data_IF_407054228986
#
_entry.id   IF_407054228986
#
_cell.length_a   1.000
_cell.length_b   1.000
_cell.length_c   1.000
_cell.angle_alpha   90.00
_cell.angle_beta   90.00
_cell.angle_gamma   90.00
#
_symmetry.space_group_name_H-M   'P 1'
#
loop_
_entity.id
_entity.type
_entity.pdbx_description
1 polymer ?
#
# COMPACT_ATOMS: atom_id res chain seq x y z
N UNK A 1 2.61 -4.71 4.72
CA UNK A 1 1.31 -5.65 5.26
C UNK A 1 1.38 -7.08 4.00
N UNK A 2 0.56 -6.53 2.72
CA UNK A 2 0.57 -8.16 2.53
C UNK A 2 1.73 -8.98 2.01
N UNK A 3 3.05 -8.54 1.92
CA UNK A 3 4.24 -9.44 1.90
C UNK A 3 4.48 -10.00 3.46
N UNK A 4 3.58 -9.83 4.43
CA UNK A 4 3.43 -10.26 6.13
C UNK A 4 2.63 -11.26 5.91
N UNK A 5 1.88 -11.38 5.27
CA UNK A 5 0.58 -12.57 5.17
C UNK A 5 0.99 -14.04 4.68
N UNK A 6 0.87 -14.88 5.55
CA UNK A 6 1.33 -16.20 4.87
C UNK A 6 -0.11 -16.70 3.85
N UNK A 7 0.87 -17.41 2.88
CA UNK A 7 -0.16 -17.99 1.82
C UNK A 7 -0.50 -19.64 1.92
N UNK A 8 -1.61 -19.49 1.95
CA UNK A 8 -2.18 -21.07 2.13
C UNK A 8 -2.51 -21.67 0.90
N UNK A 9 -2.36 -23.17 0.79
CA UNK A 9 -2.43 -23.57 -0.30
C UNK A 9 -3.94 -24.74 0.00
N UNK A 10 -4.77 -24.57 -1.06
CA UNK A 10 -6.27 -25.32 -0.69
C UNK A 10 -6.59 -26.50 -1.99
N UNK A 11 -6.86 -27.34 -1.71
CA UNK A 11 -6.98 -28.60 -2.45
C UNK A 11 -8.00 -29.01 -2.50
N UNK A 12 -9.07 -28.51 -3.68
CA UNK A 12 -11.22 -29.26 -3.24
C UNK A 12 -11.59 -28.29 -2.02
N UNK A 13 -11.19 -26.98 -1.63
CA UNK A 13 -11.63 -27.00 -0.39
C UNK A 13 -11.03 -26.97 0.65
N UNK A 14 -10.01 -27.88 0.49
CA UNK A 14 -9.26 -28.61 2.08
C UNK A 14 -7.97 -27.93 1.90
N UNK A 15 -7.32 -27.41 3.40
CA UNK A 15 -5.62 -26.91 3.22
C UNK A 15 -5.05 -27.86 3.00
N UNK A 16 -4.17 -28.15 2.38
CA UNK A 16 -2.82 -28.57 2.34
C UNK A 16 -1.28 -28.16 2.32
N UNK A 17 -0.23 -29.03 2.37
CA UNK A 17 0.83 -28.09 3.07
C UNK A 17 1.30 -27.49 1.92
N UNK A 18 2.00 -26.01 1.89
CA UNK A 18 2.17 -25.26 1.66
C UNK A 18 3.12 -26.02 0.27
N UNK A 19 3.50 -26.08 -0.72
CA UNK A 19 4.59 -26.31 -1.59
C UNK A 19 5.97 -25.47 -1.22
N UNK A 20 6.96 -25.95 -2.00
CA UNK A 20 8.39 -25.50 -1.53
C UNK A 20 8.17 -24.18 -2.70
N UNK A 21 7.41 -24.22 -3.91
CA UNK A 21 7.38 -22.89 -5.06
C UNK A 21 6.61 -21.92 -4.36
N UNK A 22 5.64 -22.07 -3.48
CA UNK A 22 5.00 -20.66 -2.87
C UNK A 22 5.39 -20.48 -1.64
N UNK A 23 6.29 -21.35 -0.68
CA UNK A 23 6.35 -21.12 0.26
C UNK A 23 7.87 -20.22 0.04
N UNK A 24 8.62 -20.82 -1.30
CA UNK A 24 10.04 -19.84 -1.21
C UNK A 24 9.98 -19.90 -2.64
N UNK A 25 9.36 -19.03 -3.08
CA UNK A 25 9.17 -18.62 -4.69
C UNK A 25 10.63 -18.49 -5.45
N UNK A 26 11.17 -17.22 -5.34
CA UNK A 26 12.16 -16.76 -5.20
C UNK A 26 13.69 -17.70 -4.50
N UNK A 27 14.64 -18.21 -5.23
CA UNK A 27 15.67 -18.93 -4.84
C UNK A 27 16.09 -18.24 -3.72
N UNK A 28 17.11 -18.69 -2.69
CA UNK A 28 17.36 -18.25 -1.45
C UNK A 28 16.99 -16.77 -0.61
N UNK A 29 15.64 -16.35 -1.29
CA UNK A 29 14.49 -15.36 -0.52
C UNK A 29 13.65 -15.82 -0.21
N UNK A 30 12.81 -15.27 1.43
CA UNK A 30 11.59 -15.33 1.58
C UNK A 30 10.51 -15.03 0.97
N UNK A 31 9.06 -15.53 1.06
CA UNK A 31 7.97 -15.56 0.09
C UNK A 31 7.79 -14.05 0.42
N UNK A 32 7.77 -13.35 1.88
CA UNK A 32 7.37 -11.88 1.60
C UNK A 32 8.48 -11.16 0.98
N UNK A 33 9.41 -11.20 -0.06
CA UNK A 33 10.10 -10.91 -0.81
C UNK A 33 10.10 -10.63 -2.19
N UNK A 34 8.89 -11.75 -2.59
CA UNK A 34 8.59 -12.11 -3.52
C UNK A 34 7.12 -11.29 -3.64
N UNK A 35 6.23 -11.16 -2.71
CA UNK A 35 5.35 -10.53 -2.35
C UNK A 35 5.71 -9.48 -2.74
N UNK A 36 6.79 -8.60 -1.99
CA UNK A 36 6.97 -7.27 -2.29
C UNK A 36 7.34 -6.96 -3.55
N UNK A 37 8.45 -7.58 -4.19
CA UNK A 37 9.12 -7.25 -4.94
C UNK A 37 7.69 -7.14 -6.72
N UNK A 38 6.82 -8.02 -6.38
CA UNK A 38 5.20 -8.20 -7.29
C UNK A 38 4.92 -6.65 -7.13
N UNK A 39 3.99 -6.59 -5.41
CA UNK A 39 3.77 -5.22 -5.45
C UNK A 39 4.32 -3.68 -5.84
N UNK A 40 5.33 -3.91 -5.51
CA UNK A 40 6.43 -2.55 -6.41
C UNK A 40 6.51 -2.60 -7.94
N UNK A 41 6.43 -3.72 -8.18
CA UNK A 41 6.69 -3.63 -9.85
C UNK A 41 4.84 -3.04 -10.25
N UNK A 42 3.66 -3.84 -9.81
CA UNK A 42 2.66 -3.08 -9.87
C UNK A 42 2.28 -2.10 -10.23
N UNK A 43 2.62 -1.27 -8.35
CA UNK A 43 2.20 -0.18 -8.25
C UNK A 43 2.56 1.02 -8.56
N UNK A 44 4.01 0.81 -9.29
CA UNK A 44 4.74 1.58 -9.80
C UNK A 44 4.59 1.57 -11.31
N UNK A 45 4.74 0.70 -11.97
CA UNK A 45 4.34 0.46 -13.31
C UNK A 45 3.60 -0.47 -13.98
N UNK A 46 2.64 -0.37 -13.14
CA UNK A 46 1.08 -1.12 -13.12
C UNK A 46 1.78 -2.78 -13.51
N UNK A 47 2.62 -3.27 -13.96
CA UNK A 47 3.15 -4.24 -14.80
C UNK A 47 4.15 -5.24 -13.74
N UNK A 48 3.78 -6.10 -13.43
CA UNK A 48 4.99 -7.05 -12.81
C UNK A 48 4.85 -8.76 -13.68
N UNK A 49 6.75 -8.35 -14.38
CA UNK A 49 7.24 -10.15 -15.06
C UNK A 49 7.63 -10.69 -14.56
N UNK A 50 7.19 -11.94 -14.25
CA UNK A 50 7.70 -13.07 -13.41
C UNK A 50 8.73 -14.25 -15.12
N UNK A 51 9.58 -14.50 -14.60
CA UNK A 51 10.76 -15.24 -14.99
C UNK A 51 10.29 -16.47 -14.40
N UNK A 52 9.99 -17.43 -15.13
CA UNK A 52 9.73 -19.10 -14.11
C UNK A 52 11.00 -20.13 -14.78
N UNK A 53 11.33 -21.14 -13.88
CA UNK A 53 12.31 -21.71 -14.09
C UNK A 53 11.60 -23.24 -13.90
N UNK A 54 12.55 -24.37 -14.31
CA UNK A 54 11.77 -25.78 -14.24
C UNK A 54 10.59 -25.88 -15.14
N UNK A 55 10.60 -27.26 -15.31
CA UNK A 55 9.32 -28.13 -15.75
C UNK A 55 8.79 -29.72 -15.18
N UNK A 56 8.45 -29.62 -14.09
CA UNK A 56 7.56 -28.28 -13.00
C UNK A 56 8.30 -27.61 -12.74
N UNK A 57 7.54 -25.74 -12.45
CA UNK A 57 8.01 -25.03 -12.06
C UNK A 57 8.87 -24.91 -10.67
N UNK A 58 10.19 -25.16 -10.18
CA UNK A 58 10.86 -24.97 -9.52
C UNK A 58 10.94 -23.62 -8.56
N UNK A 59 11.63 -22.34 -9.03
CA UNK A 59 11.79 -20.96 -8.54
C UNK A 59 11.29 -20.09 -9.96
N UNK A 60 10.85 -19.17 -9.62
CA UNK A 60 10.97 -17.38 -10.22
C UNK A 60 11.69 -16.52 -9.85
N UNK A 61 11.93 -15.70 -10.50
CA UNK A 61 12.34 -14.42 -10.89
C UNK A 61 11.07 -13.46 -11.22
N UNK A 62 11.47 -12.27 -10.28
CA UNK A 62 10.81 -10.94 -10.04
C UNK A 62 11.33 -10.34 -11.46
N UNK A 63 11.63 -9.39 -12.53
CA UNK A 63 12.12 -8.73 -13.94
C UNK A 63 12.07 -7.47 -13.21
N UNK A 64 12.86 -6.62 -13.47
CA UNK A 64 12.49 -5.19 -13.76
C UNK A 64 11.97 -4.65 -15.14
N UNK A 65 10.91 -4.07 -14.68
CA UNK A 65 9.19 -3.76 -15.83
C UNK A 65 9.92 -2.89 -16.94
N UNK A 66 11.14 -2.21 -16.79
CA UNK A 66 12.17 -2.01 -18.26
C UNK A 66 12.84 -2.35 -18.57
N UNK A 67 12.93 -3.76 -18.45
CA UNK A 67 13.92 -4.34 -18.99
C UNK A 67 13.18 -5.62 -19.91
N UNK A 68 11.74 -5.39 -20.06
CA UNK A 68 10.40 -5.90 -20.85
C UNK A 68 10.13 -5.63 -21.34
N UNK A 69 9.96 -5.95 -22.95
CA UNK A 69 9.18 -5.09 -24.05
C UNK A 69 8.48 -6.13 -24.30
N UNK A 70 7.09 -5.58 -24.20
CA UNK A 70 5.95 -6.83 -25.04
C UNK A 70 5.50 -6.50 -26.07
N UNK A 71 5.15 -7.44 -27.07
CA UNK A 71 4.77 -7.16 -28.44
C UNK A 71 3.44 -8.20 -28.85
N UNK A 72 2.90 -7.73 -29.36
CA UNK A 72 1.82 -8.87 -30.24
C UNK A 72 2.01 -8.85 -31.68
N UNK A 73 1.91 -10.44 -31.75
CA UNK A 73 2.11 -10.86 -33.49
C UNK A 73 1.11 -10.75 -33.83
N UNK A 74 0.87 -9.95 -34.98
CA UNK A 74 -0.23 -10.01 -35.75
C UNK A 74 -0.99 -10.38 -36.49
N UNK A 75 -0.41 -11.65 -36.68
CA UNK A 75 -0.79 -12.33 -37.58
C UNK A 75 -1.32 -14.06 -36.54
N UNK A 76 -0.80 -14.17 -35.74
CA UNK A 76 -1.17 -15.43 -34.41
C UNK A 76 -1.84 -14.45 -33.35
N UNK A 77 -1.92 -12.94 -33.44
CA UNK A 77 -2.74 -12.74 -32.11
C UNK A 77 -2.03 -12.59 -30.46
N UNK A 78 -0.87 -13.44 -30.55
CA UNK A 78 0.10 -14.09 -29.71
C UNK A 78 1.07 -13.03 -28.87
N UNK A 79 1.12 -12.55 -27.81
CA UNK A 79 1.87 -12.07 -27.03
C UNK A 79 3.22 -12.67 -26.86
N UNK A 80 4.32 -11.77 -27.12
CA UNK A 80 5.52 -12.59 -27.38
C UNK A 80 6.48 -10.80 -26.00
N UNK A 81 7.63 -11.98 -25.46
CA UNK A 81 8.25 -11.42 -24.57
C UNK A 81 9.72 -10.80 -24.94
N UNK A 82 10.31 -9.83 -25.26
CA UNK A 82 11.52 -9.56 -25.21
C UNK A 82 12.00 -9.08 -23.75
N UNK A 83 13.42 -9.82 -23.13
CA UNK A 83 14.08 -9.29 -22.19
C UNK A 83 15.37 -9.15 -22.42
N UNK A 84 15.74 -7.86 -22.30
CA UNK A 84 16.99 -6.85 -23.02
C UNK A 84 17.27 -7.11 -24.58
N UNK A 85 16.22 -7.13 -25.29
CA UNK A 85 16.31 -7.15 -26.78
C UNK A 85 15.72 -8.81 -26.71
N UNK A 86 16.48 -9.84 -26.27
CA UNK A 86 16.11 -11.11 -26.82
C UNK A 86 14.72 -11.62 -26.56
N UNK A 87 14.10 -12.52 -27.55
CA UNK A 87 12.90 -12.94 -27.85
C UNK A 87 13.02 -14.50 -26.61
N UNK A 88 11.58 -14.06 -25.58
CA UNK A 88 11.94 -15.18 -24.43
C UNK A 88 10.91 -16.42 -25.01
N UNK A 89 11.51 -17.72 -24.59
CA UNK A 89 10.38 -18.91 -25.29
C UNK A 89 8.76 -18.61 -24.31
N UNK A 90 7.83 -19.18 -24.93
CA UNK A 90 6.36 -18.99 -25.28
C UNK A 90 6.30 -19.90 -23.36
N UNK A 91 5.77 -19.00 -22.48
CA UNK A 91 5.67 -19.92 -21.10
C UNK A 91 6.65 -19.69 -20.08
N UNK A 92 7.72 -18.77 -20.47
CA UNK A 92 8.88 -18.20 -19.38
C UNK A 92 8.82 -17.55 -18.45
N UNK A 93 7.87 -16.26 -19.44
CA UNK A 93 7.25 -15.01 -18.27
C UNK A 93 6.38 -14.74 -18.53
N UNK A 94 5.98 -14.64 -17.35
CA UNK A 94 4.19 -14.67 -16.81
C UNK A 94 3.87 -12.83 -16.38
N UNK A 95 2.71 -12.59 -16.43
CA UNK A 95 2.77 -10.95 -16.71
C UNK A 95 1.46 -10.99 -16.30
N UNK A 96 2.04 -9.99 -15.02
CA UNK A 96 0.55 -9.91 -13.59
C UNK A 96 0.63 -8.26 -14.42
N UNK A 97 -0.59 -8.11 -14.42
CA UNK A 97 -1.06 -6.52 -14.14
C UNK A 97 -1.83 -5.91 -13.52
N UNK A 98 -1.87 -4.89 -12.86
CA UNK A 98 -2.66 -4.20 -12.28
C UNK A 98 -4.07 -3.96 -12.46
N UNK A 99 -4.14 -3.06 -13.60
CA UNK A 99 -5.71 -2.90 -14.53
C UNK A 99 -5.30 -3.55 -16.11
N UNK A 100 -6.34 -3.96 -16.44
CA UNK A 100 -6.21 -4.31 -18.03
C UNK A 100 -6.99 -3.48 -18.57
N UNK A 101 -6.53 -2.85 -19.24
CA UNK A 101 -7.38 -1.79 -20.22
C UNK A 101 -7.37 -2.89 -21.60
N UNK A 102 -9.23 -2.58 -22.30
CA UNK A 102 -8.92 -2.89 -23.50
C UNK A 102 -8.42 -2.86 -24.70
N UNK A 103 -7.70 -3.37 -25.27
CA UNK A 103 -6.61 -3.07 -26.82
C UNK A 103 -5.19 -3.11 -26.22
N UNK A 104 -5.11 -2.98 -25.35
CA UNK A 104 -3.89 -2.71 -24.71
C UNK A 104 -2.81 -3.60 -23.98
N UNK A 105 -1.64 -3.86 -23.99
CA UNK A 105 -0.57 -5.28 -24.27
C UNK A 105 -0.07 -4.60 -22.62
N UNK A 106 -0.11 -3.39 -22.16
CA UNK A 106 0.33 -3.17 -21.14
C UNK A 106 -0.63 -3.28 -20.06
N UNK A 107 -0.33 -3.20 -18.42
CA UNK A 107 -0.83 -3.32 -17.68
C UNK A 107 -1.08 -1.55 -17.17
N UNK A 108 -2.34 -0.56 -16.29
CA UNK A 108 -2.01 0.59 -15.97
C UNK A 108 -1.95 0.04 -14.94
N UNK A 109 -1.52 1.32 -13.97
CA UNK A 109 -1.14 1.25 -12.35
C UNK A 109 -1.56 2.50 -12.21
N UNK A 110 -1.60 2.78 -10.57
CA UNK A 110 -1.71 4.23 -10.62
C UNK A 110 -1.55 5.31 -10.85
N UNK A 111 -0.03 5.16 -10.71
CA UNK A 111 1.07 6.27 -11.35
C UNK A 111 1.16 6.75 -13.12
N UNK A 112 0.33 5.71 -13.34
CA UNK A 112 -0.10 6.41 -14.85
C UNK A 112 -1.09 6.67 -14.99
N UNK A 113 -2.55 6.39 -14.46
CA UNK A 113 -3.77 7.00 -14.39
C UNK A 113 -3.66 8.36 -13.54
N UNK A 114 -2.66 8.75 -12.75
CA UNK A 114 -2.80 9.62 -12.09
C UNK A 114 -1.14 10.87 -12.48
N UNK A 115 -0.99 10.73 -13.86
CA UNK A 115 0.56 11.48 -14.43
C UNK A 115 0.33 13.26 -13.99
N UNK A 116 -0.93 13.69 -14.44
CA UNK A 116 -1.30 14.73 -14.72
C UNK A 116 -1.10 15.61 -13.13
N UNK A 117 -1.93 14.98 -12.52
CA UNK A 117 -1.80 15.61 -10.96
C UNK A 117 -0.20 15.38 -9.93
N UNK A 118 0.52 14.03 -10.44
CA UNK A 118 1.78 13.88 -9.79
C UNK A 118 2.91 15.24 -10.49
N UNK A 119 2.12 15.53 -11.65
CA UNK A 119 3.06 16.50 -12.34
C UNK A 119 3.08 17.71 -11.70
N UNK A 120 1.93 18.11 -11.41
CA UNK A 120 1.27 19.09 -10.69
C UNK A 120 1.60 19.60 -9.32
N UNK A 121 1.64 18.29 -8.20
CA UNK A 121 2.70 18.07 -7.48
C UNK A 121 4.03 18.73 -7.44
N UNK A 122 4.70 18.02 -8.40
CA UNK A 122 6.14 17.97 -8.89
C UNK A 122 6.55 19.31 -9.15
N UNK A 123 5.36 20.26 -10.04
CA UNK A 123 5.65 21.75 -9.89
C UNK A 123 5.75 22.60 -8.79
N UNK A 124 4.48 22.47 -8.17
CA UNK A 124 4.23 22.59 -6.87
C UNK A 124 5.52 22.77 -5.72
N UNK A 125 6.05 21.51 -6.07
CA UNK A 125 7.36 21.35 -4.99
C UNK A 125 8.76 22.08 -5.62
N UNK A 126 8.79 22.31 -6.89
CA UNK A 126 9.85 23.12 -7.45
C UNK A 126 9.38 24.82 -7.03
N UNK A 127 8.64 25.44 -7.40
CA UNK A 127 8.33 26.49 -6.94
C UNK A 127 8.51 26.71 -5.45
N UNK A 128 7.73 25.61 -4.78
CA UNK A 128 8.25 26.24 -3.48
C UNK A 128 10.11 25.65 -2.83
N UNK A 129 10.81 25.03 -3.63
CA UNK A 129 11.94 25.25 -4.01
C UNK A 129 12.71 26.56 -4.10
N UNK A 130 12.19 27.16 -5.29
CA UNK A 130 12.64 28.14 -5.77
C UNK A 130 11.98 29.45 -4.86
N UNK A 131 11.05 29.22 -4.16
CA UNK A 131 10.34 30.26 -3.17
C UNK A 131 11.21 30.48 -2.18
N UNK A 132 11.29 29.51 -1.42
CA UNK A 132 12.67 29.75 -0.38
C UNK A 132 14.25 29.91 -0.96
N UNK A 133 14.45 29.55 -1.76
CA UNK A 133 16.18 29.58 -2.10
C UNK A 133 15.94 31.03 -2.30
N UNK A 134 14.89 31.98 -2.94
CA UNK A 134 14.88 33.52 -3.62
C UNK A 134 14.81 34.55 -2.53
N UNK A 135 13.55 34.12 -1.41
CA UNK A 135 12.93 34.70 -0.27
C UNK A 135 14.44 35.03 0.56
N UNK A 136 15.67 34.76 0.53
CA UNK A 136 16.63 35.51 0.97
C UNK A 136 16.53 37.14 0.25
N UNK A 137 15.88 37.46 -0.34
CA UNK A 137 15.86 38.78 -0.85
C UNK A 137 14.17 39.05 -0.87
N UNK A 138 13.81 40.06 -0.01
CA UNK A 138 12.79 40.55 0.07
C UNK A 138 12.61 41.42 -0.93
N UNK A 139 11.00 40.97 -1.42
CA UNK A 139 10.96 42.33 -2.52
C UNK A 139 10.19 43.33 -2.04
N UNK A 140 10.99 44.71 -2.17
CA UNK A 140 9.85 45.87 -1.98
C UNK A 140 10.80 46.60 -2.47
N UNK A 141 9.28 47.80 -2.30
CA UNK A 141 9.41 49.17 -3.08
C UNK A 141 10.60 50.19 -2.03
N UNK A 142 11.54 50.81 -2.64
CA UNK A 142 12.44 51.96 -2.36
C UNK A 142 11.70 52.89 -2.92
N UNK A 143 11.23 53.64 -2.13
CA UNK A 143 10.82 55.32 -2.13
C UNK A 143 11.38 55.99 -1.60
N UNK A 144 11.59 57.14 -2.51
CA UNK A 144 12.28 58.74 -2.05
C UNK A 144 11.62 59.52 -2.54
N UNK A 145 11.57 60.65 -1.72
CA UNK A 145 10.83 61.91 -1.67
C UNK A 145 11.69 63.36 -2.14
N UNK A 146 12.70 62.37 -3.15
CA UNK A 146 13.70 62.95 -3.56
C UNK A 146 14.31 62.73 -4.97
N UNK A 147 14.41 63.84 -5.92
CA UNK A 147 14.87 63.29 -7.45
C UNK A 147 16.23 62.55 -7.27
N UNK A 148 16.03 61.38 -8.06
CA UNK A 148 17.59 60.82 -7.52
C UNK A 148 17.66 61.01 -9.38
N UNK A 149 18.82 60.74 -9.73
CA UNK A 149 19.57 61.01 -11.14
C UNK A 149 19.88 59.95 -10.87
N UNK A 150 19.88 58.82 -12.11
CA UNK A 150 19.86 57.77 -12.74
C UNK A 150 21.70 57.11 -12.16
N UNK A 151 22.21 57.86 -11.72
CA UNK A 151 24.27 57.10 -11.12
C UNK A 151 23.53 57.01 -9.67
N UNK A 152 22.69 57.39 -9.24
CA UNK A 152 22.88 57.75 -7.29
C UNK A 152 21.22 56.28 -7.57
N UNK A 153 20.69 56.60 -8.37
CA UNK A 153 19.46 55.16 -8.70
C UNK A 153 20.42 53.68 -8.39
N UNK A 154 21.58 53.42 -9.41
CA UNK A 154 22.16 52.23 -9.73
C UNK A 154 22.83 51.91 -8.02
N UNK A 155 23.55 52.97 -7.72
CA UNK A 155 24.24 53.00 -6.27
C UNK A 155 23.57 52.49 -5.35
N UNK A 156 22.36 53.25 -5.23
CA UNK A 156 21.43 51.95 -4.10
C UNK A 156 20.62 51.09 -4.42
N UNK A 157 20.68 50.54 -5.20
CA UNK A 157 20.46 49.21 -6.07
C UNK A 157 21.28 48.15 -5.70
N UNK A 158 22.66 48.21 -6.17
CA UNK A 158 24.10 47.83 -5.91
C UNK A 158 23.95 47.68 -4.13
N UNK A 159 23.68 48.49 -3.39
CA UNK A 159 24.05 48.65 -2.15
C UNK A 159 23.12 47.71 -1.61
N UNK A 160 21.60 47.75 -1.88
CA UNK A 160 20.43 46.89 -1.65
C UNK A 160 20.97 45.73 -1.84
N UNK A 161 20.97 45.13 -2.93
CA UNK A 161 21.51 44.08 -3.43
C UNK A 161 22.48 43.39 -2.38
N UNK A 162 23.73 44.02 -2.51
CA UNK A 162 24.29 43.67 -1.22
C UNK A 162 24.30 43.18 0.33
N UNK A 163 23.50 44.50 0.80
CA UNK A 163 22.75 44.32 1.88
C UNK A 163 21.82 43.13 2.02
N UNK A 164 21.14 43.06 1.02
CA UNK A 164 20.01 41.91 1.21
C UNK A 164 21.08 40.10 1.37
N UNK A 165 21.73 40.25 0.22
CA UNK A 165 22.66 39.39 0.13
C UNK A 165 23.42 38.76 1.02
N UNK A 166 23.98 39.75 1.86
CA UNK A 166 25.32 39.39 3.22
C UNK A 166 24.56 39.77 4.47
N UNK A 167 23.12 39.76 4.88
CA UNK A 167 22.05 40.06 5.99
C UNK A 167 23.19 41.08 6.72
N UNK A 168 23.68 42.02 6.30
CA UNK A 168 24.48 43.64 7.07
C UNK A 168 23.10 44.41 7.24
N UNK A 169 23.75 45.29 8.49
CA UNK A 169 22.72 46.34 8.56
C UNK A 169 23.31 47.41 7.28
N UNK A 170 22.09 48.19 6.48
CA UNK A 170 22.83 49.11 5.73
C UNK A 170 22.04 50.79 6.31
N UNK A 171 22.64 51.94 6.30
CA UNK A 171 21.64 52.75 6.91
C UNK A 171 21.72 53.32 5.35
N UNK A 172 20.09 53.75 5.05
CA UNK A 172 19.39 54.37 4.01
C UNK A 172 19.86 55.58 4.15
N UNK A 173 20.32 56.49 3.15
CA UNK A 173 20.36 57.79 2.88
C UNK A 173 19.44 58.33 3.31
N UNK A 174 19.03 59.46 3.65
CA UNK A 174 17.94 60.08 4.59
C UNK A 174 16.85 60.46 2.92
N UNK A 175 15.87 59.90 3.73
CA UNK A 175 14.36 60.47 2.85
C UNK A 175 13.83 58.65 2.22
N UNK A 176 14.88 57.74 2.62
CA UNK A 176 14.07 56.60 1.59
C UNK A 176 13.88 55.63 2.72
N UNK A 177 12.21 54.80 1.87
CA UNK A 177 11.64 53.85 3.01
C UNK A 177 11.86 52.97 2.15
N UNK A 178 11.97 51.55 2.78
CA UNK A 178 11.41 50.29 2.09
C UNK A 178 10.36 49.89 2.51
N UNK A 179 9.46 49.51 1.97
CA UNK A 179 8.07 48.96 2.53
C UNK A 179 8.29 46.74 1.61
N UNK A 180 8.25 46.37 2.75
CA UNK A 180 8.14 45.41 1.97
C UNK A 180 6.92 44.78 1.34
N UNK A 181 6.85 43.84 0.15
CA UNK A 181 5.68 43.70 -0.30
C UNK A 181 5.25 42.11 0.44
N UNK A 182 4.12 42.46 0.92
CA UNK A 182 3.80 41.44 2.63
C UNK A 182 3.47 40.34 1.26
N UNK A 183 4.34 39.01 2.18
CA UNK A 183 4.01 37.73 1.55
C UNK A 183 3.20 36.62 2.51
N UNK A 184 2.67 37.23 3.67
CA UNK A 184 1.84 36.10 4.36
C UNK A 184 1.23 36.02 3.97
N UNK A 185 -0.05 36.61 2.86
CA UNK A 185 -0.97 35.18 2.36
C UNK A 185 -0.87 34.31 1.94
N UNK A 186 0.14 34.05 1.04
CA UNK A 186 0.69 33.13 0.24
C UNK A 186 1.47 32.01 0.88
N UNK A 187 1.99 32.42 2.55
CA UNK A 187 2.36 31.16 2.88
C UNK A 187 1.39 30.23 3.74
N UNK A 188 -0.17 30.73 4.04
CA UNK A 188 -1.27 30.13 4.53
C UNK A 188 -1.72 28.82 3.36
N UNK A 189 -1.92 29.58 2.10
CA UNK A 189 -2.57 29.09 1.11
C UNK A 189 -1.72 27.86 0.53
N UNK A 190 -0.52 27.73 0.77
CA UNK A 190 0.87 26.58 0.35
C UNK A 190 0.47 25.28 1.22
N UNK A 191 -0.05 25.82 2.58
CA UNK A 191 -0.14 24.51 3.44
C UNK A 191 -0.90 23.55 3.16
N UNK A 192 -2.35 24.41 2.77
CA UNK A 192 -3.60 23.94 2.17
C UNK A 192 -3.51 23.24 1.17
N UNK A 193 -2.68 23.50 0.06
CA UNK A 193 -2.29 22.65 -1.20
C UNK A 193 -1.30 22.18 -0.89
N UNK A 194 -0.66 22.03 -0.11
CA UNK A 194 0.16 20.64 0.15
C UNK A 194 -0.44 19.60 0.55
N UNK A 195 -1.60 20.00 1.77
CA UNK A 195 -2.14 18.72 2.10
C UNK A 195 -3.07 18.24 1.22
N UNK A 196 -3.76 19.12 0.22
CA UNK A 196 -4.61 18.85 -0.71
C UNK A 196 -3.55 17.48 -1.61
N UNK A 197 -2.67 17.55 -1.90
CA UNK A 197 -1.68 17.28 -2.55
C UNK A 197 -1.51 15.74 -2.19
N UNK A 198 -0.90 15.87 -1.31
CA UNK A 198 -0.75 14.84 0.07
C UNK A 198 -2.00 13.61 0.25
N UNK A 199 -3.56 14.32 -0.25
CA UNK A 199 -4.46 13.69 0.40
C UNK A 199 -4.75 13.05 -1.55
N UNK A 200 -4.46 13.49 -2.35
CA UNK A 200 -4.60 13.52 -3.89
C UNK A 200 -4.15 12.34 -4.12
N UNK A 201 -2.34 12.11 -4.10
CA UNK A 201 -1.42 10.93 -3.75
C UNK A 201 -1.56 9.72 -3.09
N UNK A 202 -2.17 9.78 -1.97
CA UNK A 202 -2.79 9.12 -1.52
C UNK A 202 -4.17 8.00 -2.06
N UNK A 203 -4.80 8.81 -2.45
CA UNK A 203 -6.03 8.54 -3.44
C UNK A 203 -5.82 7.60 -4.60
N UNK A 204 -4.26 8.15 -5.22
CA UNK A 204 -3.86 7.71 -6.59
C UNK A 204 -3.87 6.22 -5.74
N UNK A 205 -2.98 5.94 -4.95
CA UNK A 205 -3.04 4.31 -4.77
C UNK A 205 -3.95 3.82 -3.74
N UNK A 206 -5.32 4.26 -3.58
CA UNK A 206 -6.09 3.76 -2.90
C UNK A 206 -6.12 3.39 -1.60
N UNK A 207 -5.34 4.75 -0.72
CA UNK A 207 -4.86 4.96 0.64
C UNK A 207 -5.99 5.68 1.55
N UNK A 208 -6.53 5.11 2.26
CA UNK A 208 -7.46 5.69 3.21
C UNK A 208 -6.62 6.98 3.90
N UNK A 209 -7.63 8.42 3.74
CA UNK A 209 -7.02 9.46 4.42
C UNK A 209 -6.78 9.37 6.22
N UNK A 210 -7.59 8.57 6.99
CA UNK A 210 -7.33 8.10 7.98
C UNK A 210 -6.05 7.33 8.46
N UNK A 211 -5.33 6.63 7.27
CA UNK A 211 -3.94 6.14 7.06
C UNK A 211 -2.74 6.66 6.87
N UNK A 212 -3.08 7.99 6.51
CA UNK A 212 -1.78 8.70 6.34
C UNK A 212 -1.46 9.68 7.60
N UNK A 213 -1.62 9.03 8.72
CA UNK A 213 -0.74 10.28 9.90
C UNK A 213 -1.11 11.69 10.18
N UNK A 214 -1.53 11.93 8.30
CA UNK A 214 -1.72 13.15 8.92
C UNK A 214 -2.38 13.56 9.18
N UNK A 215 -2.78 14.76 10.66
CA UNK A 215 -3.05 15.35 11.39
C UNK A 215 -4.49 15.83 10.11
N UNK A 216 -5.30 15.51 10.67
CA UNK A 216 -6.61 16.15 9.66
C UNK A 216 -7.33 16.63 10.59
N UNK A 217 -7.38 17.68 10.67
CA UNK A 217 -7.80 18.76 12.07
C UNK A 217 -9.24 18.90 11.72
N UNK A 218 -9.65 17.96 12.75
CA UNK A 218 -11.11 18.24 13.24
C UNK A 218 -12.06 16.70 13.01
N UNK A 219 -11.36 15.86 13.12
CA UNK A 219 -11.71 14.64 12.79
C UNK A 219 -10.56 13.31 14.17
N UNK A 220 -12.01 13.42 15.45
CA UNK A 220 -11.19 12.25 16.24
C UNK A 220 -11.64 10.90 15.61
N UNK A 221 -10.27 10.62 15.37
CA UNK A 221 -10.62 9.19 14.94
C UNK A 221 -10.70 7.99 16.02
N UNK A 222 -11.59 7.60 16.38
CA UNK A 222 -11.89 6.90 17.43
C UNK A 222 -11.40 5.73 16.77
N UNK A 223 -10.76 4.68 17.55
CA UNK A 223 -10.46 3.21 17.40
C UNK A 223 -11.29 2.25 16.43
N UNK A 224 -12.82 2.21 16.58
CA UNK A 224 -13.74 1.68 15.62
C UNK A 224 -13.69 2.34 14.14
N UNK A 225 -13.32 3.57 13.83
CA UNK A 225 -13.30 3.99 12.98
C UNK A 225 -11.84 3.54 11.91
N UNK A 226 -10.88 3.36 12.39
CA UNK A 226 -9.77 2.74 12.21
C UNK A 226 -9.46 1.48 11.27
N UNK A 227 -10.33 0.71 12.73
CA UNK A 227 -9.96 -0.94 12.06
C UNK A 227 -11.76 -0.99 10.63
N UNK A 228 -12.76 -0.19 10.38
CA UNK A 228 -13.64 -0.06 9.18
C UNK A 228 -12.51 0.66 8.25
N UNK A 229 -12.15 1.34 8.17
CA UNK A 229 -11.05 1.77 7.30
C UNK A 229 -9.91 1.10 6.78
N UNK A 230 -9.12 0.34 7.83
CA UNK A 230 -8.17 -0.73 7.45
C UNK A 230 -8.96 -1.82 6.32
N UNK A 231 -10.09 -2.21 6.94
CA UNK A 231 -11.27 -3.24 6.42
C UNK A 231 -11.42 -2.76 4.95
N UNK A 232 -11.70 -1.57 4.66
CA UNK A 232 -11.63 -0.66 3.51
C UNK A 232 -10.83 -0.84 2.61
N UNK A 233 -9.75 -0.43 2.86
CA UNK A 233 -8.28 -0.48 2.30
C UNK A 233 -8.27 -2.01 1.77
N UNK A 234 -8.73 -2.92 2.74
CA UNK A 234 -8.32 -4.08 2.30
C UNK A 234 -8.54 -4.54 1.50
N UNK A 235 -10.29 -4.36 1.21
CA UNK A 235 -10.98 -4.83 0.09
C UNK A 235 -11.32 -4.20 -0.99
N UNK A 236 -11.01 -2.99 -1.03
CA UNK A 236 -11.06 -2.10 -2.39
C UNK A 236 -9.65 -1.65 -2.87
N UNK A 237 -8.39 -2.19 -2.03
CA UNK A 237 -6.93 -1.68 -2.76
C UNK A 237 -6.19 -2.93 -2.54
N UNK A 238 -5.69 -3.30 -1.60
CA UNK A 238 -5.13 -4.74 -1.39
C UNK A 238 -5.68 -6.13 -2.38
N UNK A 239 -6.94 -5.83 -2.20
CA UNK A 239 -7.15 -7.52 -2.71
C UNK A 239 -7.33 -7.39 -4.16
N UNK A 240 -7.16 -6.33 -5.46
CA UNK A 240 -6.78 -5.91 -6.21
C UNK A 240 -5.08 -7.05 -6.76
N UNK A 241 -4.49 -6.26 -5.82
CA UNK A 241 -3.00 -7.26 -5.69
C UNK A 241 -2.99 -8.25 -5.21
N UNK A 242 -3.73 -8.52 -4.42
CA UNK A 242 -4.01 -10.18 -3.47
C UNK A 242 -4.23 -10.92 -4.85
N UNK A 243 -5.42 -11.01 -5.54
CA UNK A 243 -5.93 -11.88 -6.49
C UNK A 243 -4.83 -12.14 -7.75
N UNK A 244 -4.20 -11.02 -7.94
CA UNK A 244 -3.28 -11.36 -8.99
C UNK A 244 -2.08 -12.04 -9.31
N UNK A 245 -1.45 -12.16 -7.68
CA UNK A 245 -0.56 -13.32 -7.18
C UNK A 245 -0.95 -14.54 -6.71
N UNK A 246 -2.04 -14.37 -6.19
CA UNK A 246 -2.69 -15.79 -6.05
C UNK A 246 -3.14 -16.27 -7.27
N UNK A 247 -3.83 -15.67 -8.45
CA UNK A 247 -3.93 -16.48 -9.58
C UNK A 247 -2.66 -17.04 -10.45
N UNK A 248 -1.45 -15.89 -10.20
CA UNK A 248 -0.70 -16.39 -10.24
C UNK A 248 0.29 -17.49 -9.79
N UNK A 249 0.57 -17.65 -8.47
CA UNK A 249 0.98 -19.07 -7.61
C UNK A 249 0.13 -20.17 -8.18
N UNK A 250 -0.97 -19.99 -8.21
CA UNK A 250 -2.20 -20.63 -8.29
C UNK A 250 -1.83 -21.61 -9.88
N UNK A 251 -1.76 -20.75 -10.88
CA UNK A 251 -1.12 -21.21 -12.27
C UNK A 251 -0.04 -21.88 -12.09
N UNK A 252 0.67 -21.72 -11.03
CA UNK A 252 2.26 -22.25 -10.82
C UNK A 252 2.11 -24.21 -10.58
N UNK A 253 0.40 -24.69 -9.93
CA UNK A 253 0.71 -25.67 -9.24
C UNK A 253 -0.15 -26.27 -10.34
N UNK A 254 -0.53 -27.85 -9.74
CA UNK A 254 -1.61 -28.54 -10.34
C UNK A 254 -2.98 -27.97 -10.72
N UNK A 255 -3.73 -27.98 -11.35
CA UNK A 255 -5.12 -27.57 -11.58
C UNK A 255 -6.28 -27.53 -10.20
N UNK A 256 -6.21 -28.25 -9.47
CA UNK A 256 -6.40 -28.99 -8.50
C UNK A 256 -6.49 -28.04 -7.20
N UNK A 257 -5.15 -27.26 -7.01
CA UNK A 257 -4.43 -26.50 -5.60
C UNK A 257 -5.29 -25.10 -6.27
N UNK A 258 -5.31 -24.20 -5.21
CA UNK A 258 -5.42 -23.09 -5.37
C UNK A 258 -4.42 -22.09 -4.43
N UNK A 259 -3.62 -21.17 -4.23
CA UNK A 259 -3.22 -20.24 -3.72
C UNK A 259 -4.07 -19.28 -2.90
N UNK A 260 -3.94 -19.17 -1.66
CA UNK A 260 -5.39 -17.85 -1.02
C UNK A 260 -4.16 -17.32 -0.02
N UNK A 261 -4.33 -15.90 -0.04
CA UNK A 261 -3.76 -14.94 0.83
C UNK A 261 -4.77 -15.48 2.49
N UNK A 262 -3.68 -15.52 3.60
CA UNK A 262 -4.56 -15.59 4.82
C UNK A 262 -4.74 -14.49 5.38
N UNK A 263 -6.42 -13.99 5.15
CA UNK A 263 -6.89 -12.75 5.30
C UNK A 263 -7.53 -12.65 7.13
N UNK A 264 -7.58 -13.74 7.47
CA UNK A 264 -8.08 -14.07 9.04
C UNK A 264 -6.61 -13.43 9.94
N UNK A 265 -5.63 -13.23 9.47
CA UNK A 265 -4.14 -13.01 9.82
C UNK A 265 -4.28 -11.26 10.01
N UNK A 266 -4.99 -10.70 9.15
CA UNK A 266 -5.65 -9.20 9.49
C UNK A 266 -6.39 -8.73 10.81
N UNK A 267 -7.21 -9.80 11.18
CA UNK A 267 -8.75 -9.50 11.76
C UNK A 267 -8.09 -10.17 13.51
N UNK A 268 -6.85 -11.16 12.87
CA UNK A 268 -6.22 -10.68 14.08
C UNK A 268 -5.96 -9.85 14.86
N UNK A 269 -5.52 -8.70 14.79
CA UNK A 269 -5.34 -7.35 15.04
C UNK A 269 -6.01 -6.94 16.11
N UNK A 270 -7.56 -7.07 15.60
CA UNK A 270 -8.35 -6.99 17.30
C UNK A 270 -9.00 -8.36 17.18
N UNK A 271 -7.92 -8.93 18.92
CA UNK A 271 -8.20 -10.61 19.13
C UNK A 271 -9.99 -10.08 19.95
N UNK A 272 -10.64 -9.50 20.15
CA UNK A 272 -11.73 -9.18 20.94
C UNK A 272 -12.82 -9.68 19.88
N UNK A 273 -12.80 -9.38 18.29
CA UNK A 273 -13.74 -9.43 17.37
C UNK A 273 -13.33 -10.92 16.60
N UNK A 274 -12.29 -11.43 16.81
CA UNK A 274 -12.01 -12.56 16.50
C UNK A 274 -12.65 -13.82 17.45
N UNK A 275 -12.24 -13.15 19.39
CA UNK A 275 -13.21 -14.01 19.92
C UNK A 275 -14.76 -14.01 19.60
N UNK A 276 -15.36 -12.89 19.10
CA UNK A 276 -16.26 -12.85 19.25
C UNK A 276 -16.94 -13.44 17.99
N UNK A 277 -16.49 -13.49 17.04
CA UNK A 277 -17.24 -13.85 15.46
C UNK A 277 -17.03 -15.45 15.65
N UNK A 278 -15.83 -15.99 16.73
CA UNK A 278 -15.75 -17.48 17.15
C UNK A 278 -16.67 -17.91 17.68
N UNK A 279 -17.24 -17.17 18.45
CA UNK A 279 -18.38 -17.21 19.38
C UNK A 279 -20.19 -17.74 19.01
N UNK A 280 -19.91 -16.68 18.16
CA UNK A 280 -21.16 -16.53 16.91
C UNK A 280 -20.80 -18.03 16.20
N UNK A 281 -19.84 -18.39 15.53
CA UNK A 281 -20.10 -19.58 14.85
C UNK A 281 -20.32 -20.88 15.45
N UNK A 282 -20.00 -21.00 17.02
CA UNK A 282 -20.07 -21.70 18.02
C UNK A 282 -21.73 -22.13 18.01
N UNK A 283 -21.99 -20.76 18.58
CA UNK A 283 -23.30 -20.12 19.17
C UNK A 283 -24.25 -21.12 17.56
N UNK A 284 -24.41 -20.67 17.04
CA UNK A 284 -24.77 -21.21 15.53
C UNK A 284 -24.90 -22.45 14.87
N UNK A 285 -23.80 -23.34 15.16
CA UNK A 285 -23.69 -24.71 15.13
C UNK A 285 -22.72 -24.74 14.00
N UNK A 286 -22.10 -24.01 13.81
CA UNK A 286 -21.17 -23.77 12.32
C UNK A 286 -20.02 -24.84 12.65
N UNK A 287 -19.19 -24.32 13.74
CA UNK A 287 -17.90 -25.02 14.33
C UNK A 287 -18.01 -25.36 15.80
N UNK A 288 -17.24 -26.38 15.89
CA UNK A 288 -17.40 -26.77 17.17
C UNK A 288 -15.78 -26.66 17.90
N UNK A 289 -15.71 -26.25 19.01
CA UNK A 289 -14.68 -25.61 19.92
C UNK A 289 -13.19 -26.64 19.28
N UNK A 290 -13.95 -27.99 19.21
CA UNK A 290 -12.61 -28.88 18.91
C UNK A 290 -11.95 -28.20 17.27
N UNK A 291 -12.83 -27.97 16.21
CA UNK A 291 -12.52 -27.56 14.80
C UNK A 291 -11.65 -26.48 14.98
N UNK A 292 -11.87 -25.52 16.22
CA UNK A 292 -11.43 -24.55 15.66
C UNK A 292 -9.82 -24.29 16.74
N UNK A 293 -9.71 -25.40 17.46
CA UNK A 293 -8.53 -25.44 18.04
C UNK A 293 -7.81 -26.68 16.95
N UNK A 294 -8.30 -27.58 16.11
CA UNK A 294 -7.31 -28.15 15.35
C UNK A 294 -7.18 -27.12 14.13
N UNK A 295 -7.83 -25.85 13.88
CA UNK A 295 -7.47 -24.86 12.78
C UNK A 295 -6.23 -24.12 13.52
N UNK A 296 -5.99 -24.08 14.67
CA UNK A 296 -5.18 -23.35 15.65
C UNK A 296 -3.96 -24.01 15.64
N UNK A 297 -3.88 -25.44 15.45
CA UNK A 297 -2.88 -26.30 15.31
C UNK A 297 -2.81 -26.92 17.20
N UNK A 298 -3.75 -26.53 17.77
CA UNK A 298 -4.25 -26.98 19.20
C UNK A 298 -5.25 -28.70 19.43
N UNK A 299 -3.86 -29.40 19.80
CA UNK A 299 -5.29 -30.58 20.72
C UNK A 299 -6.29 -30.26 21.19
N UNK A 300 -7.17 -30.85 20.75
CA UNK A 300 -9.02 -30.74 21.32
C UNK A 300 -8.76 -31.11 22.17
N UNK A 301 -9.87 -30.21 23.11
CA UNK A 301 -10.35 -30.24 24.61
C UNK A 301 -10.62 -31.87 25.17
N UNK A 302 -10.14 -32.02 26.23
CA UNK A 302 -10.58 -33.64 26.82
C UNK A 302 -12.07 -33.49 27.58
N UNK A 303 -12.95 -34.42 26.56
CA UNK A 303 -14.07 -34.27 26.30
C UNK A 303 -14.48 -34.12 28.01
N UNK A 304 -15.89 -33.20 28.13
CA UNK A 304 -16.18 -33.19 29.71
C UNK A 304 -16.70 -34.51 30.33
N UNK A 305 -15.89 -34.59 31.53
CA UNK A 305 -16.66 -36.46 32.06
C UNK A 305 -18.01 -35.57 32.47
N UNK A 306 -18.97 -36.22 31.92
CA UNK A 306 -20.17 -36.08 32.72
C UNK A 306 -20.31 -37.00 34.04
N UNK A 307 -20.53 -36.07 34.97
CA UNK A 307 -20.46 -37.05 36.39
C UNK A 307 -21.83 -37.85 36.27
N UNK A 308 -20.85 -39.27 36.32
CA UNK A 308 -21.40 -40.27 36.43
C UNK A 308 -23.02 -39.81 37.86
N UNK A 309 -24.10 -40.27 37.64
CA UNK A 309 -24.95 -39.93 38.54
C UNK A 309 -24.97 -40.94 39.47
N UNK A 310 -24.65 -40.49 40.70
CA UNK A 310 -24.38 -41.48 41.91
C UNK A 310 -25.62 -42.28 41.73
N UNK A 311 -25.85 -43.56 41.37
CA UNK A 311 -27.00 -44.82 41.65
C UNK A 311 -26.65 -44.71 43.68
N UNK A 312 -28.05 -43.97 43.86
CA UNK A 312 -28.42 -44.05 45.27
C UNK A 312 -28.74 -45.10 45.91
N UNK A 313 -27.95 -46.17 46.76
CA UNK A 313 -28.19 -47.64 46.63
C UNK A 313 -29.37 -48.16 48.25
N UNK A 314 -29.85 -47.08 48.06
CA UNK A 314 -31.32 -47.61 49.17
C UNK A 314 -32.38 -46.76 48.75
N UNK A 315 -32.75 -47.80 47.69
CA UNK A 315 -34.66 -48.28 47.58
C UNK A 315 -34.84 -49.51 47.16
N UNK A 316 -34.77 -50.23 47.89
CA UNK A 316 -34.77 -52.21 48.15
C UNK A 316 -35.19 -52.36 49.56
N UNK A 317 -35.94 -52.01 50.44
CA UNK A 317 -36.78 -52.88 51.70
C UNK A 317 -37.74 -52.19 52.32
N UNK A 318 -38.45 -52.18 51.46
CA UNK A 318 -39.87 -52.44 52.17
C UNK A 318 -40.81 -52.60 51.38
N UNK A 319 -40.78 -54.33 51.32
CA UNK A 319 -42.27 -54.55 50.88
C UNK A 319 -42.05 -56.02 50.99
N UNK A 320 -42.38 -56.81 52.48
CA UNK A 320 -42.61 -57.62 52.85
C UNK A 320 -43.71 -57.66 54.12
N UNK A 321 -44.75 -57.44 54.55
CA UNK A 321 -45.53 -57.64 55.68
C UNK A 321 -46.27 -58.38 55.25
N UNK A 322 -46.63 -59.36 56.51
CA UNK A 322 -47.41 -59.88 56.12
C UNK A 322 -48.97 -59.28 57.05
#
# INVERSE_FOLDING_TARGET
MISQMDLQVYREGKLIKTPPVVANPIDEESQSSFVQQVIWSLALWGNAYVKVYGSPVSSVEVLDPDTVVVTRDEITGKTNYWLNGKLQPKGKIRHLKFERMPGELKGHGPLQGCAGELKAAQQLDKFQQTWFNTDGIPKGVLSSTQAVNAQQQKALVEAFEAFVKEHKNVLLPLGIKYETLATKPMELQYVEVAEANIRNIARIFGIPAANLLSAIEGTSMTYTNYEESNLQFLQNTLCRYMNEIEDFLSSLLPRSQKVQFNEEMLLRTSTEKLWSVNKLKTDIGYTSGDEMREAEGKNPLPKPVTPTEKVNPNKDNEDSGD
#
